data_IF_298353275976
#
_entry.id   IF_298353275976
#
_cell.length_a   1.000
_cell.length_b   1.000
_cell.length_c   1.000
_cell.angle_alpha   90.00
_cell.angle_beta   90.00
_cell.angle_gamma   90.00
#
_symmetry.space_group_name_H-M   'P 1'
#
loop_
_entity.id
_entity.type
_entity.pdbx_description
1 polymer ?
#
# COMPACT_ATOMS: atom_id res chain seq x y z
N UNK A 1 54.88 -6.33 -25.02
CA UNK A 1 53.18 -6.55 -24.82
C UNK A 1 52.36 -5.38 -24.21
N UNK A 2 51.97 -4.86 -25.09
CA UNK A 2 50.92 -3.28 -24.44
C UNK A 2 49.87 -3.88 -23.97
N UNK A 3 49.21 -3.69 -23.12
CA UNK A 3 48.22 -3.84 -22.32
C UNK A 3 46.91 -2.51 -22.37
N UNK A 4 46.30 -2.14 -23.10
CA UNK A 4 45.65 -1.35 -23.22
C UNK A 4 44.28 -1.11 -21.76
N UNK A 5 44.35 -0.23 -21.12
CA UNK A 5 43.33 -0.69 -19.90
C UNK A 5 42.50 0.33 -20.28
N UNK A 6 41.55 -0.25 -20.42
CA UNK A 6 39.57 0.16 -20.94
C UNK A 6 39.22 1.33 -19.74
N UNK A 7 38.83 2.44 -19.60
CA UNK A 7 38.11 3.08 -18.82
C UNK A 7 36.39 2.68 -18.49
N UNK A 8 36.45 1.78 -17.27
CA UNK A 8 35.06 1.30 -16.83
C UNK A 8 34.19 2.46 -16.95
N UNK A 9 32.62 2.71 -17.60
CA UNK A 9 31.96 3.51 -17.98
C UNK A 9 30.78 2.95 -16.78
N UNK A 10 30.93 3.85 -16.23
CA UNK A 10 29.94 3.37 -14.79
C UNK A 10 28.48 4.32 -15.45
N UNK A 11 27.93 3.06 -15.66
CA UNK A 11 26.08 3.32 -16.12
C UNK A 11 25.54 3.82 -14.96
N UNK A 12 25.05 4.90 -14.62
CA UNK A 12 24.07 5.50 -13.21
C UNK A 12 23.11 4.80 -14.09
N UNK A 13 22.23 3.48 -12.99
CA UNK A 13 20.73 3.16 -13.69
C UNK A 13 20.16 4.09 -13.25
N UNK A 14 18.98 4.87 -13.86
CA UNK A 14 17.92 5.24 -13.71
C UNK A 14 17.24 4.73 -12.53
N UNK A 15 16.98 5.04 -11.44
CA UNK A 15 16.87 4.66 -9.90
C UNK A 15 15.36 5.24 -10.49
N UNK A 16 14.37 4.64 -10.99
CA UNK A 16 12.66 4.96 -11.03
C UNK A 16 12.26 5.02 -9.46
N UNK A 17 12.20 6.33 -9.31
CA UNK A 17 11.54 6.10 -7.68
C UNK A 17 10.38 5.78 -8.12
N UNK A 18 9.84 5.51 -6.96
CA UNK A 18 8.34 4.58 -7.32
C UNK A 18 7.66 5.96 -6.98
N UNK A 19 6.40 5.81 -7.86
CA UNK A 19 5.97 7.02 -7.76
C UNK A 19 5.00 6.69 -6.40
N UNK A 20 4.37 7.49 -5.98
CA UNK A 20 3.37 7.61 -4.41
C UNK A 20 2.01 6.95 -5.03
N UNK A 21 2.11 5.43 -5.26
CA UNK A 21 0.80 4.79 -5.73
C UNK A 21 -0.02 5.77 -4.69
N UNK A 22 -1.08 5.75 -5.00
CA UNK A 22 -2.37 5.82 -4.21
C UNK A 22 -3.02 5.19 -2.83
N UNK A 23 -1.89 3.77 -2.86
CA UNK A 23 -2.34 3.01 -2.29
C UNK A 23 -0.87 2.15 -1.55
N UNK A 24 -0.35 1.35 -0.55
CA UNK A 24 0.47 0.69 -0.15
C UNK A 24 0.50 -0.64 -0.61
N UNK A 25 1.26 -1.31 -0.48
CA UNK A 25 1.93 -2.39 -0.90
C UNK A 25 1.99 -3.09 0.26
N UNK A 26 0.36 -3.79 0.84
CA UNK A 26 0.56 -4.41 2.27
C UNK A 26 -0.79 -3.57 2.76
N UNK A 27 -1.06 -3.67 3.91
CA UNK A 27 -2.22 -3.59 4.80
C UNK A 27 -1.42 -2.41 5.99
N UNK A 28 -2.04 -1.35 6.04
CA UNK A 28 -1.69 -0.60 7.10
C UNK A 28 -2.59 -0.86 8.76
N UNK A 29 -1.92 -1.48 9.97
CA UNK A 29 -2.28 -1.91 10.61
C UNK A 29 -3.10 -0.68 11.72
N UNK A 30 -4.23 -0.75 11.95
CA UNK A 30 -5.26 0.43 12.96
C UNK A 30 -5.81 0.87 11.78
N UNK A 31 -5.07 1.03 10.46
CA UNK A 31 -5.54 2.16 9.87
C UNK A 31 -6.14 1.60 8.70
N UNK A 32 -7.58 1.50 8.64
CA UNK A 32 -8.89 0.68 7.75
C UNK A 32 -8.82 1.33 6.74
N UNK A 33 -8.86 2.69 6.89
CA UNK A 33 -9.07 3.78 5.26
C UNK A 33 -7.92 3.26 4.21
N UNK A 34 -6.69 2.99 4.94
CA UNK A 34 -5.45 3.11 3.77
C UNK A 34 -5.77 2.30 3.02
N UNK A 35 -6.01 2.62 1.57
CA UNK A 35 -5.59 1.68 0.17
C UNK A 35 -4.67 0.24 0.33
N UNK A 36 -4.67 -0.36 -0.16
CA UNK A 36 -4.18 -1.51 -0.26
C UNK A 36 -3.60 -1.87 -1.79
N UNK A 37 -2.44 -2.36 -2.39
CA UNK A 37 -2.62 -1.95 -3.56
C UNK A 37 -2.51 -3.71 -3.93
N UNK A 38 -2.99 -4.48 -2.81
CA UNK A 38 -2.73 -6.08 -2.89
C UNK A 38 -3.89 -6.80 -2.66
N UNK A 39 -5.16 -5.62 -3.15
CA UNK A 39 -6.19 -6.23 -3.24
C UNK A 39 -7.21 -5.51 -4.74
N UNK A 40 -7.91 -5.85 -5.12
CA UNK A 40 -8.89 -5.31 -6.22
C UNK A 40 -9.32 -3.70 -5.13
N UNK A 41 -10.39 -3.25 -6.95
CA UNK A 41 -10.55 -2.01 -6.13
C UNK A 41 -12.03 -2.20 -5.10
N UNK A 42 -11.40 -0.94 -4.40
CA UNK A 42 -12.54 -1.32 -2.90
C UNK A 42 -14.15 -1.21 -3.46
N UNK A 43 -15.22 -1.47 -2.83
CA UNK A 43 -16.46 -1.48 -3.27
C UNK A 43 -16.83 0.41 -2.27
N UNK A 44 -17.78 1.05 -2.68
CA UNK A 44 -18.16 2.10 -1.68
C UNK A 44 -18.28 1.87 -0.64
N UNK A 45 -17.71 2.57 0.34
CA UNK A 45 -18.22 2.33 1.42
C UNK A 45 -19.72 2.80 1.98
N UNK A 46 -20.71 1.99 2.46
CA UNK A 46 -21.88 2.50 2.94
C UNK A 46 -22.06 2.25 4.32
N UNK A 47 -22.87 3.18 5.09
CA UNK A 47 -22.77 2.96 6.86
C UNK A 47 -23.45 1.26 7.02
N UNK A 48 -23.07 1.08 8.02
CA UNK A 48 -23.52 -0.81 8.12
C UNK A 48 -23.31 -1.69 7.10
N UNK A 49 -22.96 -1.42 5.69
CA UNK A 49 -22.37 -2.28 4.74
C UNK A 49 -21.49 -3.07 5.30
N UNK A 50 -21.14 -3.94 4.60
CA UNK A 50 -20.04 -5.43 4.86
C UNK A 50 -18.91 -4.53 4.07
N UNK A 51 -17.76 -4.53 5.64
CA UNK A 51 -16.17 -4.04 5.65
C UNK A 51 -16.15 -5.31 4.36
N UNK A 52 -14.67 -4.10 3.50
CA UNK A 52 -13.96 -4.59 2.67
C UNK A 52 -12.40 -5.28 3.17
N UNK A 53 -12.58 -6.24 2.79
CA UNK A 53 -11.04 -7.12 3.49
C UNK A 53 -9.88 -6.33 3.90
N UNK A 54 -9.24 -5.42 3.13
CA UNK A 54 -8.45 -4.31 3.84
C UNK A 54 -8.62 -3.75 4.73
N UNK A 55 -9.80 -3.67 5.66
CA UNK A 55 -10.67 -3.15 6.72
C UNK A 55 -10.65 -4.38 8.02
N UNK A 56 -10.80 -5.30 7.50
CA UNK A 56 -10.76 -6.52 7.83
C UNK A 56 -9.66 -6.80 8.71
N UNK A 57 -8.43 -7.03 8.15
CA UNK A 57 -7.12 -7.19 8.58
C UNK A 57 -6.54 -6.15 8.82
N UNK A 58 -6.69 -4.85 8.48
CA UNK A 58 -6.26 -4.04 9.06
C UNK A 58 -6.72 -3.66 10.83
N UNK A 59 -7.69 -3.76 10.84
CA UNK A 59 -8.74 -4.47 12.27
C UNK A 59 -8.30 -5.23 12.84
N UNK A 60 -7.71 -5.96 12.91
CA UNK A 60 -7.46 -7.33 13.57
C UNK A 60 -7.05 -7.40 15.14
N UNK A 61 -7.68 -7.96 15.76
CA UNK A 61 -7.56 -7.52 17.18
C UNK A 61 -7.50 -6.62 17.65
N UNK A 62 -7.78 -5.61 16.88
CA UNK A 62 -8.10 -4.29 17.50
C UNK A 62 -9.67 -4.13 17.97
N UNK A 63 -10.22 -3.39 19.06
CA UNK A 63 -11.35 -3.74 19.83
C UNK A 63 -11.86 -2.63 18.97
N UNK A 64 -13.30 -2.81 18.29
CA UNK A 64 -14.26 -1.35 18.02
C UNK A 64 -12.88 -0.60 16.73
N UNK A 65 -12.43 -1.07 16.26
CA UNK A 65 -11.81 -0.26 14.69
C UNK A 65 -12.80 -0.71 13.56
N UNK A 66 -13.27 -1.78 13.63
CA UNK A 66 -14.32 -2.77 12.34
C UNK A 66 -15.20 -2.05 12.49
N UNK A 67 -15.98 -1.67 14.17
CA UNK A 67 -16.93 -1.29 14.21
C UNK A 67 -17.17 0.38 13.91
N UNK A 68 -16.26 1.32 13.78
CA UNK A 68 -15.85 2.54 13.85
C UNK A 68 -15.41 2.92 12.12
N UNK A 69 -14.66 1.93 11.56
CA UNK A 69 -14.87 1.54 10.33
C UNK A 69 -16.21 1.93 9.31
N UNK A 70 -17.12 0.77 9.95
CA UNK A 70 -18.53 0.32 9.38
C UNK A 70 -19.23 1.78 9.23
N UNK A 71 -19.59 1.94 10.60
CA UNK A 71 -20.32 3.43 11.20
C UNK A 71 -19.87 4.88 11.48
N UNK A 72 -18.24 5.04 11.19
CA UNK A 72 -17.77 6.42 11.77
C UNK A 72 -18.22 7.23 10.60
N UNK A 73 -17.55 8.45 10.79
CA UNK A 73 -17.74 9.31 9.61
C UNK A 73 -17.10 9.61 8.80
N UNK A 74 -17.58 9.78 7.48
CA UNK A 74 -16.67 9.77 5.93
C UNK A 74 -16.06 10.87 5.73
#
# INVERSE_FOLDING_TARGET
MAALVAPSLLTTQPVTQPEAQGCYNGVVVGNPWADSCNFGPRPPRVRGGAPDQTAIIACRGIPGCLAWYVNGPW
#
